data_IF_571264648042
#
_entry.id   IF_571264648042
#
_cell.length_a   1.000
_cell.length_b   1.000
_cell.length_c   1.000
_cell.angle_alpha   90.00
_cell.angle_beta   90.00
_cell.angle_gamma   90.00
#
_symmetry.space_group_name_H-M   'P 1'
#
loop_
_entity.id
_entity.type
_entity.pdbx_description
1 polymer ?
#
# COMPACT_ATOMS: atom_id res chain seq x y z
N UNK A 1 -3.36 -10.33 11.86
CA UNK A 1 -3.75 -9.15 12.67
C UNK A 1 -3.35 -8.09 10.89
N UNK A 2 -2.44 -7.10 10.18
CA UNK A 2 -2.27 -6.81 9.47
C UNK A 2 -3.12 -7.21 8.08
N UNK A 3 -2.97 -8.46 8.04
CA UNK A 3 -3.36 -9.03 6.65
C UNK A 3 -5.13 -8.86 6.69
N UNK A 4 -5.40 -9.40 8.16
CA UNK A 4 -7.19 -9.65 8.44
C UNK A 4 -7.54 -8.37 8.32
N UNK A 5 -6.74 -7.02 8.72
CA UNK A 5 -7.38 -5.59 8.71
C UNK A 5 -7.43 -5.61 7.36
N UNK A 6 -6.80 -5.50 6.33
CA UNK A 6 -6.79 -5.31 5.00
C UNK A 6 -8.17 -5.93 4.61
N UNK A 7 -8.16 -7.16 4.52
CA UNK A 7 -8.79 -8.29 4.25
C UNK A 7 -10.55 -7.71 4.79
N UNK A 8 -10.67 -7.74 5.92
CA UNK A 8 -11.45 -7.00 6.45
C UNK A 8 -12.13 -5.77 5.96
N UNK A 9 -11.20 -4.56 5.92
CA UNK A 9 -11.68 -3.54 4.93
C UNK A 9 -12.24 -3.52 3.49
N UNK A 10 -11.84 -4.74 2.95
CA UNK A 10 -11.77 -4.76 1.54
C UNK A 10 -13.09 -5.41 1.47
N UNK A 11 -13.83 -6.05 2.40
CA UNK A 11 -14.92 -6.87 1.82
C UNK A 11 -15.92 -6.01 2.95
N UNK A 12 -15.53 -5.24 3.39
CA UNK A 12 -16.71 -4.03 4.04
C UNK A 12 -17.14 -3.11 2.71
N UNK A 13 -15.78 -2.51 1.94
CA UNK A 13 -15.89 -1.95 0.89
C UNK A 13 -16.35 -2.56 -0.34
N UNK A 14 -17.04 -4.09 -0.41
CA UNK A 14 -17.50 -4.36 -1.03
C UNK A 14 -18.71 -4.47 -1.45
N UNK A 15 -19.38 -4.21 -0.07
CA UNK A 15 -21.01 -3.92 0.00
C UNK A 15 -21.71 -2.43 -1.04
N UNK A 16 -20.82 -1.41 -1.16
CA UNK A 16 -20.97 -0.09 -2.30
C UNK A 16 -20.48 -0.65 -3.65
N UNK A 17 -21.48 -0.48 -4.82
CA UNK A 17 -21.70 -0.80 -6.04
C UNK A 17 -20.72 0.26 -6.38
N UNK A 18 -20.79 1.16 -6.03
CA UNK A 18 -19.82 2.63 -6.78
C UNK A 18 -18.13 2.06 -6.87
N UNK A 19 -17.97 1.66 -5.14
CA UNK A 19 -16.90 0.71 -4.68
C UNK A 19 -16.27 -0.28 -5.82
N UNK A 20 -17.21 -0.98 -5.69
CA UNK A 20 -17.03 -2.19 -6.70
C UNK A 20 -16.48 -1.75 -8.22
N UNK A 21 -17.21 -0.72 -8.75
CA UNK A 21 -17.43 -0.70 -9.79
C UNK A 21 -15.77 0.78 -10.65
N UNK A 22 -15.72 1.31 -9.15
CA UNK A 22 -14.26 1.81 -9.21
C UNK A 22 -12.63 0.63 -9.36
N UNK A 23 -13.19 -0.37 -8.23
CA UNK A 23 -12.49 -1.44 -8.17
C UNK A 23 -11.77 -1.98 -9.80
N UNK A 24 -12.71 -2.36 -10.64
CA UNK A 24 -12.67 -2.75 -12.22
C UNK A 24 -12.07 -1.78 -12.96
N UNK A 25 -12.40 -0.72 -12.51
CA UNK A 25 -12.23 0.33 -13.38
C UNK A 25 -10.90 0.44 -13.62
N UNK A 26 -10.33 0.75 -11.99
CA UNK A 26 -8.78 1.38 -12.17
C UNK A 26 -8.28 -0.20 -12.82
N UNK A 27 -8.40 -1.16 -12.16
CA UNK A 27 -7.62 -2.12 -13.10
C UNK A 27 -7.84 -2.37 -14.61
N UNK A 28 -9.18 -2.29 -14.90
CA UNK A 28 -8.59 -1.79 -16.38
C UNK A 28 -8.10 -1.00 -16.85
N UNK A 29 -7.90 0.06 -16.41
CA UNK A 29 -7.08 1.26 -16.69
C UNK A 29 -5.71 1.11 -17.01
N UNK A 30 -5.06 0.45 -15.83
CA UNK A 30 -3.81 0.49 -15.01
C UNK A 30 -3.26 -0.60 -15.19
N UNK A 31 -4.25 -2.36 -15.12
CA UNK A 31 -3.71 -3.21 -15.03
C UNK A 31 -3.29 -4.30 -16.21
N UNK A 32 -2.84 -5.08 -16.26
CA UNK A 32 -2.34 -6.27 -17.20
C UNK A 32 -3.69 -7.23 -17.04
N UNK A 33 -4.27 -7.37 -16.04
CA UNK A 33 -5.12 -8.30 -15.58
C UNK A 33 -6.25 -7.81 -14.61
N UNK A 34 -7.45 -7.69 -14.38
CA UNK A 34 -8.55 -7.60 -13.62
C UNK A 34 -8.51 -8.63 -12.80
N UNK A 35 -9.10 -8.52 -11.44
CA UNK A 35 -9.25 -9.38 -10.35
C UNK A 35 -10.24 -8.80 -9.32
N UNK A 36 -10.90 -10.13 -8.60
CA UNK A 36 -11.57 -9.51 -7.82
C UNK A 36 -10.85 -9.21 -6.76
N UNK A 37 -12.14 -8.77 -5.72
CA UNK A 37 -11.02 -8.87 -4.14
C UNK A 37 -11.26 -9.66 -3.64
N UNK A 38 -11.87 -11.07 -3.76
CA UNK A 38 -11.52 -12.47 -3.13
C UNK A 38 -10.23 -12.91 -3.74
N UNK A 39 -9.99 -12.79 -4.79
CA UNK A 39 -8.82 -13.20 -5.57
C UNK A 39 -7.88 -12.53 -4.80
N UNK A 40 -7.94 -11.27 -4.73
CA UNK A 40 -6.64 -10.09 -3.92
C UNK A 40 -6.84 -10.77 -2.77
N UNK A 41 -7.66 -11.22 -2.21
CA UNK A 41 -7.46 -11.66 -0.61
C UNK A 41 -6.86 -12.46 -0.41
N UNK A 42 -7.39 -14.03 -1.53
CA UNK A 42 -6.35 -14.81 -1.45
C UNK A 42 -5.20 -15.33 -1.59
N UNK A 43 -4.92 -14.09 -2.61
CA UNK A 43 -2.85 -13.79 -2.41
C UNK A 43 -2.83 -12.89 -0.89
N UNK A 44 -3.55 -12.49 -0.90
CA UNK A 44 -3.01 -11.34 0.28
C UNK A 44 -2.55 -12.21 1.97
N UNK A 45 -4.07 -13.60 1.75
CA UNK A 45 -3.49 -14.69 2.74
C UNK A 45 -1.89 -15.68 2.35
N UNK A 46 -1.62 -15.71 1.27
CA UNK A 46 0.03 -16.32 1.01
C UNK A 46 1.22 -15.77 1.07
N UNK A 47 0.72 -13.98 1.48
CA UNK A 47 2.00 -13.87 1.27
C UNK A 47 2.86 -14.31 3.12
N UNK A 48 4.14 -13.98 2.67
CA UNK A 48 5.03 -14.63 4.16
C UNK A 48 5.53 -13.42 4.64
N UNK A 49 6.51 -13.57 5.91
CA UNK A 49 6.81 -12.85 6.45
C UNK A 49 8.08 -12.39 5.93
N UNK A 50 8.95 -13.55 5.31
CA UNK A 50 10.13 -13.56 4.74
C UNK A 50 9.77 -12.67 3.38
N UNK A 51 8.47 -12.71 2.20
CA UNK A 51 8.55 -12.09 1.13
C UNK A 51 8.17 -10.61 1.59
N UNK A 52 7.56 -10.35 2.70
CA UNK A 52 7.73 -8.73 3.42
C UNK A 52 9.48 -8.43 3.89
N UNK A 53 10.38 -9.42 4.41
CA UNK A 53 11.53 -8.55 4.88
C UNK A 53 12.39 -8.42 3.43
N UNK A 54 12.34 -9.18 2.51
CA UNK A 54 12.41 -9.51 1.26
C UNK A 54 11.98 -7.90 0.16
N UNK A 55 11.33 -7.22 0.09
CA UNK A 55 10.37 -6.05 0.15
C UNK A 55 10.67 -4.99 0.36
N UNK A 56 10.86 -5.34 2.41
CA UNK A 56 11.37 -4.19 2.87
C UNK A 56 12.72 -3.66 2.43
N UNK A 57 13.51 -4.49 2.36
CA UNK A 57 15.00 -4.36 2.01
C UNK A 57 15.18 -3.56 0.61
N UNK A 58 14.06 -3.33 -0.36
CA UNK A 58 14.37 -2.78 -1.57
C UNK A 58 13.74 -1.59 -1.84
N UNK A 59 12.56 -1.46 -0.70
CA UNK A 59 11.91 -0.77 -0.41
C UNK A 59 12.53 0.94 0.14
N UNK A 60 13.33 0.35 1.41
CA UNK A 60 13.71 1.40 2.53
C UNK A 60 15.07 1.50 2.11
N UNK A 61 15.27 2.22 1.06
CA UNK A 61 16.20 2.50 0.85
C UNK A 61 16.63 4.07 1.19
N UNK A 62 17.73 3.99 2.11
CA UNK A 62 18.25 5.59 2.63
C UNK A 62 18.56 6.70 1.46
N UNK A 63 19.20 6.12 0.94
CA UNK A 63 20.08 6.84 -0.42
C UNK A 63 18.72 7.80 -1.46
N UNK A 64 17.16 6.98 -1.39
CA UNK A 64 15.84 7.54 -2.40
C UNK A 64 15.11 8.12 -0.72
N UNK A 65 15.47 8.08 0.37
CA UNK A 65 14.92 8.90 1.44
C UNK A 65 14.11 10.50 0.79
N UNK A 66 12.87 10.99 0.97
CA UNK A 66 13.07 12.14 0.58
C UNK A 66 12.00 12.55 1.79
N UNK A 67 12.17 13.62 2.06
CA UNK A 67 11.22 14.10 3.28
C UNK A 67 10.68 15.64 3.08
N UNK A 68 9.80 15.83 3.51
CA UNK A 68 9.15 17.07 3.07
C UNK A 68 7.89 17.62 4.08
N UNK A 69 8.26 18.90 4.98
CA UNK A 69 7.54 19.49 6.05
C UNK A 69 6.69 20.87 5.83
N UNK A 70 5.90 21.22 5.80
CA UNK A 70 4.81 21.97 6.11
C UNK A 70 5.06 22.51 7.49
N UNK A 71 5.54 23.83 7.79
CA UNK A 71 5.49 23.91 9.01
C UNK A 71 6.37 25.50 9.22
N UNK A 72 6.51 25.82 10.89
CA UNK A 72 7.30 26.84 11.60
C UNK A 72 8.53 25.67 11.86
N UNK A 73 9.52 25.29 11.00
CA UNK A 73 10.84 24.81 11.20
C UNK A 73 11.81 25.09 10.03
N UNK A 74 12.86 24.88 10.71
CA UNK A 74 14.13 25.91 9.99
C UNK A 74 14.49 24.29 9.16
N UNK A 75 15.15 24.81 8.50
CA UNK A 75 15.63 23.82 7.04
C UNK A 75 16.89 22.73 7.72
N UNK A 76 17.82 22.91 8.66
CA UNK A 76 18.35 22.31 9.40
C UNK A 76 18.25 21.47 10.28
N UNK A 77 16.99 21.73 10.79
CA UNK A 77 16.52 20.73 11.78
C UNK A 77 15.93 19.87 11.07
N UNK A 78 15.30 19.82 9.87
CA UNK A 78 14.38 19.06 8.66
C UNK A 78 15.72 17.74 8.01
N UNK A 79 16.96 18.70 7.77
CA UNK A 79 18.19 17.65 7.65
C UNK A 79 18.35 16.85 8.14
N UNK A 80 18.67 17.57 9.79
CA UNK A 80 18.97 16.49 10.47
C UNK A 80 17.77 14.98 10.65
N UNK A 81 16.97 15.01 10.57
CA UNK A 81 15.68 14.22 10.17
C UNK A 81 15.88 12.91 9.18
N UNK A 82 16.70 13.32 8.31
CA UNK A 82 17.01 12.63 7.25
C UNK A 82 18.68 11.85 7.35
N UNK A 83 19.42 11.98 8.89
CA UNK A 83 20.54 11.42 9.07
C UNK A 83 20.22 10.34 9.75
#
# INVERSE_FOLDING_TARGET
EAKDHIIGRMALSAEDSSTQAEWFAKQFLFMSKIETMEEVAKKLKKVTARDIQRLAGQIFDPDQTRLAIIGPVKKEEVVEMLR
#
